data_IF_186991245894
#
_entry.id   IF_186991245894
#
_cell.length_a   1.000
_cell.length_b   1.000
_cell.length_c   1.000
_cell.angle_alpha   90.00
_cell.angle_beta   90.00
_cell.angle_gamma   90.00
#
_symmetry.space_group_name_H-M   'P 1'
#
loop_
_entity.id
_entity.type
_entity.pdbx_description
1 polymer ?
#
# COMPACT_ATOMS: atom_id res chain seq x y z
N UNK A 1 -3.90 19.65 17.47
CA UNK A 1 -3.31 18.77 16.90
C UNK A 1 -2.18 19.48 16.01
N UNK A 2 -0.73 18.38 16.50
CA UNK A 2 0.39 19.46 15.89
C UNK A 2 0.42 19.08 14.35
N UNK A 3 0.59 20.42 13.72
CA UNK A 3 0.68 20.61 12.67
C UNK A 3 2.28 19.66 11.77
N UNK A 4 3.10 19.54 12.48
CA UNK A 4 4.29 18.64 12.73
C UNK A 4 4.19 16.77 12.45
N UNK A 5 3.37 16.53 12.65
CA UNK A 5 2.97 15.16 12.99
C UNK A 5 2.33 14.77 11.44
N UNK A 6 1.31 15.68 11.11
CA UNK A 6 0.81 15.58 10.01
C UNK A 6 2.02 14.84 8.13
N UNK A 7 3.19 15.94 8.56
CA UNK A 7 4.52 15.99 7.77
C UNK A 7 4.40 14.82 7.19
N UNK A 8 4.56 13.53 8.10
CA UNK A 8 5.44 12.36 8.26
C UNK A 8 4.71 11.32 8.83
N UNK A 9 2.91 11.21 8.96
CA UNK A 9 2.01 10.37 9.05
C UNK A 9 2.03 9.48 7.84
N UNK A 10 2.36 10.04 7.03
CA UNK A 10 1.84 8.33 5.73
C UNK A 10 3.11 7.44 6.17
N UNK A 11 4.62 7.74 6.04
CA UNK A 11 5.77 7.70 6.38
C UNK A 11 5.91 6.38 7.88
N UNK A 12 5.25 7.36 9.01
CA UNK A 12 5.20 6.52 9.97
C UNK A 12 4.31 5.67 10.58
N UNK A 13 3.01 5.89 9.82
CA UNK A 13 2.15 4.50 9.86
C UNK A 13 2.60 3.61 9.12
N UNK A 14 3.19 3.55 8.15
CA UNK A 14 4.13 2.70 6.93
C UNK A 14 5.75 1.85 7.81
N UNK A 15 6.21 3.05 8.43
CA UNK A 15 7.38 2.50 9.37
C UNK A 15 6.68 2.15 10.86
N UNK A 16 5.57 2.31 11.43
CA UNK A 16 4.59 2.04 12.52
C UNK A 16 4.50 0.17 12.43
N UNK A 17 3.96 -0.11 10.53
CA UNK A 17 3.63 -1.46 10.38
C UNK A 17 5.04 -2.25 10.12
N UNK A 18 6.35 -1.49 9.22
CA UNK A 18 6.91 -2.13 9.56
C UNK A 18 8.51 -2.53 10.38
N UNK A 19 8.16 -1.62 11.20
CA UNK A 19 9.72 -2.01 12.13
C UNK A 19 9.24 -2.30 13.82
N UNK A 20 7.94 -2.96 13.88
CA UNK A 20 7.73 -3.19 14.75
C UNK A 20 7.03 -4.81 14.75
N UNK A 21 7.80 -5.50 15.29
CA UNK A 21 8.33 -7.21 15.87
C UNK A 21 7.74 -8.32 14.74
N UNK A 22 9.01 -8.93 14.79
CA UNK A 22 9.09 -10.37 13.83
C UNK A 22 7.17 -11.48 14.63
N UNK A 23 6.55 -10.93 14.52
CA UNK A 23 5.07 -11.84 14.70
C UNK A 23 4.01 -10.97 14.98
N UNK A 24 4.15 -10.09 14.81
CA UNK A 24 2.97 -8.84 14.58
C UNK A 24 2.48 -9.29 13.48
N UNK A 25 3.31 -9.16 12.25
CA UNK A 25 2.19 -9.52 10.94
C UNK A 25 1.27 -10.20 11.16
N UNK A 26 1.26 -11.28 11.34
CA UNK A 26 0.27 -11.70 11.83
C UNK A 26 -1.19 -10.87 12.45
N UNK A 27 -0.85 -9.91 13.23
CA UNK A 27 -1.97 -8.90 13.72
C UNK A 27 -2.56 -7.91 12.60
N UNK A 28 -1.91 -7.73 11.26
CA UNK A 28 -2.29 -6.79 10.38
C UNK A 28 -3.52 -7.25 9.85
N UNK A 29 -3.76 -8.58 9.85
CA UNK A 29 -5.25 -8.82 9.38
C UNK A 29 -6.01 -8.86 10.41
N UNK A 30 -6.07 -8.43 11.50
CA UNK A 30 -6.39 -8.21 12.76
C UNK A 30 -7.27 -7.19 12.88
N UNK A 31 -8.86 -6.80 13.12
CA UNK A 31 -9.22 -5.72 13.05
C UNK A 31 -8.88 -4.43 13.81
N UNK A 32 -8.36 -5.04 15.34
CA UNK A 32 -7.83 -4.00 15.91
C UNK A 32 -6.90 -2.79 15.44
N UNK A 33 -5.84 -3.20 14.74
CA UNK A 33 -5.08 -2.24 14.23
C UNK A 33 -4.76 -1.53 13.36
N UNK A 34 -5.73 -1.68 12.39
CA UNK A 34 -5.89 -1.17 11.23
C UNK A 34 -7.10 -0.12 11.04
N UNK A 35 -7.38 1.45 10.52
CA UNK A 35 -8.02 1.77 10.86
C UNK A 35 -9.50 1.22 10.03
N UNK A 36 -10.70 1.28 10.32
CA UNK A 36 -12.00 1.14 9.69
C UNK A 36 -11.73 2.10 8.15
N UNK A 37 -12.61 1.47 6.71
CA UNK A 37 -12.75 2.68 5.91
C UNK A 37 -13.73 3.63 6.25
N UNK A 38 -13.53 4.72 5.84
CA UNK A 38 -14.08 5.88 6.16
C UNK A 38 -15.55 5.53 5.69
N UNK A 39 -16.35 5.83 5.98
CA UNK A 39 -17.82 5.82 5.60
C UNK A 39 -18.13 7.11 4.47
N UNK A 40 -18.52 6.98 3.48
CA UNK A 40 -18.81 7.82 2.05
C UNK A 40 -18.74 8.86 1.77
N UNK A 41 -19.78 9.06 2.96
CA UNK A 41 -19.71 10.78 3.50
C UNK A 41 -18.53 11.22 3.65
N UNK A 42 -17.25 10.71 4.62
CA UNK A 42 -16.22 11.43 5.48
C UNK A 42 -15.10 11.07 3.93
N UNK A 43 -15.09 9.83 3.16
CA UNK A 43 -13.99 9.88 1.88
C UNK A 43 -14.56 10.83 0.96
N UNK A 44 -16.13 11.20 0.61
CA UNK A 44 -15.99 11.79 -0.67
C UNK A 44 -15.57 13.64 0.00
N UNK A 45 -15.48 13.98 1.66
CA UNK A 45 -15.17 14.89 2.23
C UNK A 45 -13.47 15.21 1.80
N UNK A 46 -12.38 14.13 2.24
CA UNK A 46 -11.25 14.06 2.21
C UNK A 46 -10.79 14.49 0.42
N UNK A 47 -11.78 13.41 -0.23
CA UNK A 47 -11.21 13.70 -1.76
C UNK A 47 -11.99 15.05 -1.84
N UNK A 48 -12.62 15.69 -1.52
CA UNK A 48 -12.82 17.18 -2.05
C UNK A 48 -11.70 18.20 -1.66
N UNK A 49 -10.99 17.28 -0.83
CA UNK A 49 -9.79 18.25 -0.23
C UNK A 49 -7.99 18.39 -0.70
N UNK A 50 -8.58 17.27 -1.69
CA UNK A 50 -6.90 17.01 -2.88
C UNK A 50 -7.20 18.48 -3.64
N UNK A 51 -6.13 18.81 -4.23
CA UNK A 51 -6.28 20.07 -4.67
C UNK A 51 -6.14 21.04 -4.01
N UNK A 52 -6.15 21.00 -2.47
CA UNK A 52 -6.37 22.48 -2.18
C UNK A 52 -5.17 22.86 -0.87
N UNK A 53 -5.37 23.76 -0.05
CA UNK A 53 -4.47 23.61 0.68
C UNK A 53 -3.99 23.02 2.01
N UNK A 54 -5.29 21.65 2.21
CA UNK A 54 -5.34 20.78 3.16
C UNK A 54 -4.85 19.28 2.42
N UNK A 55 -4.47 19.63 1.29
CA UNK A 55 -4.45 18.18 0.32
C UNK A 55 -3.58 17.00 1.18
N UNK A 56 -2.60 17.33 1.86
CA UNK A 56 -1.80 16.67 2.71
C UNK A 56 -2.59 15.98 3.87
N UNK A 57 -3.03 16.98 4.22
CA UNK A 57 -4.01 15.96 5.69
C UNK A 57 -4.69 14.78 5.04
N UNK A 58 -5.52 15.62 4.07
CA UNK A 58 -6.55 14.27 3.40
C UNK A 58 -6.08 13.08 2.84
N UNK A 59 -4.82 12.87 2.05
CA UNK A 59 -4.10 12.25 1.76
C UNK A 59 -3.80 11.33 2.61
N UNK A 60 -3.15 11.70 3.79
CA UNK A 60 -3.00 10.79 4.83
C UNK A 60 -3.61 10.48 5.32
N UNK A 61 -5.47 10.99 5.62
CA UNK A 61 -6.40 10.07 6.01
C UNK A 61 -6.99 9.25 4.80
N UNK A 62 -6.89 9.22 4.06
CA UNK A 62 -7.32 8.39 2.76
C UNK A 62 -6.65 7.48 2.54
N UNK A 63 -5.11 7.25 3.01
CA UNK A 63 -3.89 6.49 3.00
C UNK A 63 -4.48 5.43 4.28
N UNK A 64 -4.14 6.33 5.58
CA UNK A 64 -4.33 5.44 6.67
C UNK A 64 -5.92 4.27 6.26
N UNK A 65 -6.57 5.12 6.07
CA UNK A 65 -8.13 4.32 5.77
C UNK A 65 -8.55 3.41 4.78
N UNK A 66 -7.56 3.24 3.78
CA UNK A 66 -6.89 2.31 3.02
C UNK A 66 -6.23 1.05 2.75
N UNK A 67 -5.56 1.27 4.19
CA UNK A 67 -4.47 0.14 4.62
C UNK A 67 -5.12 -1.20 4.22
N UNK A 68 -6.08 -1.22 5.11
CA UNK A 68 -7.10 -3.15 4.98
C UNK A 68 -6.98 -3.59 3.39
N UNK A 69 -7.04 -2.17 2.53
CA UNK A 69 -7.27 -3.34 1.41
C UNK A 69 -6.18 -3.38 0.96
N UNK A 70 -4.76 -2.58 1.20
CA UNK A 70 -3.62 -3.33 0.37
C UNK A 70 -3.18 -4.34 1.52
N UNK A 71 -3.74 -4.72 2.40
CA UNK A 71 -3.10 -5.97 3.47
C UNK A 71 -4.49 -7.00 2.79
N UNK A 72 -5.03 -6.59 2.55
CA UNK A 72 -5.91 -7.72 1.51
C UNK A 72 -5.60 -8.35 -0.14
N UNK A 73 -5.54 -7.01 -0.69
CA UNK A 73 -4.92 -7.60 -1.77
C UNK A 73 -3.41 -8.45 -1.80
N UNK A 74 -2.55 -8.04 -1.08
CA UNK A 74 -1.06 -8.59 -0.52
C UNK A 74 -1.18 -9.98 -0.73
N UNK A 75 -2.24 -10.33 0.45
CA UNK A 75 -2.96 -11.57 1.03
C UNK A 75 -3.37 -12.74 0.13
N UNK A 76 -3.36 -12.33 -0.85
CA UNK A 76 -3.70 -13.02 -2.73
C UNK A 76 -2.56 -13.23 -3.00
N UNK A 77 -1.45 -12.38 -2.92
CA UNK A 77 -0.22 -13.13 -3.24
C UNK A 77 0.47 -14.13 -2.17
N UNK A 78 0.39 -14.34 -1.40
CA UNK A 78 1.03 -14.92 -0.44
C UNK A 78 1.83 -16.87 -1.36
N UNK A 79 1.10 -16.91 -1.97
CA UNK A 79 1.58 -18.37 -2.75
C UNK A 79 2.62 -17.81 -3.75
N UNK A 80 3.22 -16.83 -3.96
CA UNK A 80 4.29 -16.07 -4.84
C UNK A 80 6.20 -16.49 -4.54
N UNK A 81 5.93 -16.95 -3.21
CA UNK A 81 7.18 -16.93 -2.32
C UNK A 81 7.71 -15.76 -1.96
N UNK A 82 6.96 -14.72 -2.00
CA UNK A 82 7.69 -13.37 -1.45
C UNK A 82 7.03 -13.00 0.10
N UNK A 83 7.72 -13.02 0.52
CA UNK A 83 6.56 -12.60 2.00
C UNK A 83 5.80 -11.35 1.99
N UNK A 84 4.99 -11.29 2.71
CA UNK A 84 3.69 -10.77 2.67
C UNK A 84 3.95 -9.36 3.30
N UNK A 85 4.77 -9.35 4.50
CA UNK A 85 5.27 -8.11 4.60
C UNK A 85 5.58 -7.07 3.34
N UNK A 86 6.54 -7.62 2.44
CA UNK A 86 7.13 -6.83 0.99
C UNK A 86 6.09 -6.22 0.28
N UNK A 87 5.21 -7.56 0.44
CA UNK A 87 3.85 -7.45 -0.67
C UNK A 87 2.96 -5.87 -0.26
N UNK A 88 2.97 -5.65 1.18
CA UNK A 88 2.33 -5.04 1.74
C UNK A 88 2.82 -3.68 1.55
N UNK A 89 4.14 -3.59 1.54
CA UNK A 89 4.93 -2.28 1.61
C UNK A 89 4.62 -1.83 -0.27
N UNK A 90 5.35 -2.60 -0.61
CA UNK A 90 4.99 -2.26 -2.44
C UNK A 90 3.48 -2.08 -2.58
N UNK A 91 2.57 -2.77 -2.26
CA UNK A 91 1.14 -2.94 -2.48
C UNK A 91 0.58 -1.27 -1.67
N UNK A 92 1.22 -0.56 -0.52
CA UNK A 92 1.29 0.52 -0.26
C UNK A 92 1.68 1.97 -0.66
N UNK A 93 3.31 1.36 -1.95
CA UNK A 93 3.43 2.04 -2.49
C UNK A 93 2.22 2.26 -3.83
N UNK A 94 1.41 1.23 -4.41
CA UNK A 94 0.50 1.41 -5.43
C UNK A 94 -0.50 2.17 -4.51
N UNK A 95 -0.84 2.08 -3.37
CA UNK A 95 -1.83 2.77 -2.76
C UNK A 95 -1.75 4.73 -2.86
N UNK A 96 -0.21 5.13 -2.46
CA UNK A 96 0.32 6.02 -2.14
C UNK A 96 0.33 6.80 -3.93
N UNK A 97 0.14 5.83 -4.89
CA UNK A 97 0.28 6.54 -6.29
C UNK A 97 -1.15 6.76 -6.72
N UNK A 98 -2.08 5.43 -6.50
CA UNK A 98 -3.27 5.94 -6.28
C UNK A 98 -4.32 7.49 -6.22
N UNK A 99 -3.76 7.45 -4.81
CA UNK A 99 -4.16 8.97 -4.23
C UNK A 99 -3.57 9.78 -4.78
N UNK A 100 -2.80 10.00 -4.92
CA UNK A 100 -1.63 11.15 -6.01
C UNK A 100 -2.19 11.65 -7.47
N UNK A 101 -2.77 10.70 -7.95
CA UNK A 101 -3.19 10.26 -9.32
C UNK A 101 -4.57 10.00 -9.62
N UNK A 102 -5.82 10.08 -8.06
CA UNK A 102 -7.20 9.66 -8.34
C UNK A 102 -7.54 11.23 -8.96
N UNK A 103 -8.31 10.83 -9.78
CA UNK A 103 -9.55 12.03 -10.51
C UNK A 103 -11.61 11.73 -10.17
N UNK A 104 -11.26 12.45 -9.40
CA UNK A 104 -12.67 11.76 -9.09
C UNK A 104 -13.92 12.48 -10.18
N UNK A 105 -13.40 13.44 -11.37
CA UNK A 105 -14.30 13.43 -12.36
C UNK A 105 -14.62 12.54 -13.03
N UNK A 106 -13.78 11.39 -12.74
CA UNK A 106 -13.87 10.26 -13.60
C UNK A 106 -15.02 8.79 -13.13
N UNK A 107 -15.78 9.73 -12.67
CA UNK A 107 -17.10 8.74 -11.62
C UNK A 107 -16.24 7.06 -11.18
N UNK A 108 -15.66 6.62 -10.91
CA UNK A 108 -14.74 5.71 -10.25
C UNK A 108 -14.20 5.08 -9.12
N UNK A 109 -14.51 4.49 -8.20
CA UNK A 109 -15.02 4.59 -7.01
C UNK A 109 -12.92 4.89 -6.19
N UNK A 110 -13.24 5.23 -5.57
CA UNK A 110 -11.73 5.27 -4.72
C UNK A 110 -10.85 4.25 -4.78
N UNK A 111 -11.91 3.20 -4.16
CA UNK A 111 -11.24 1.64 -3.90
C UNK A 111 -10.87 1.03 -5.06
N UNK A 112 -11.92 1.19 -5.80
CA UNK A 112 -11.54 0.32 -7.65
C UNK A 112 -10.30 0.70 -8.13
N UNK A 113 -9.95 1.80 -8.00
CA UNK A 113 -8.88 2.12 -8.54
C UNK A 113 -7.47 2.27 -7.81
N UNK A 114 -7.99 2.49 -6.84
CA UNK A 114 -6.72 2.22 -5.69
C UNK A 114 -6.16 0.33 -5.88
N UNK A 115 -7.13 -0.24 -5.88
CA UNK A 115 -6.89 -2.02 -6.07
C UNK A 115 -6.24 -2.16 -7.13
N UNK A 116 -6.51 -1.46 -8.17
CA UNK A 116 -6.07 -1.80 -9.87
C UNK A 116 -4.46 -1.23 -9.64
N UNK A 117 -4.07 -0.10 -8.94
CA UNK A 117 -2.59 0.58 -8.89
C UNK A 117 -1.71 -0.26 -7.86
N UNK A 118 -2.43 -0.69 -6.53
CA UNK A 118 -2.19 -2.00 -5.35
C UNK A 118 -1.57 -3.25 -6.53
N UNK A 119 -2.16 -3.57 -7.09
CA UNK A 119 -2.15 -5.38 -7.77
C UNK A 119 -1.09 -4.93 -8.56
N UNK A 120 -1.36 -3.70 -9.54
CA UNK A 120 -0.18 -3.56 -10.65
C UNK A 120 1.23 -3.61 -9.82
N UNK A 121 1.13 -2.57 -8.86
CA UNK A 121 2.48 -2.32 -8.12
C UNK A 121 2.92 -4.03 -7.83
N UNK A 122 2.33 -4.44 -7.10
CA UNK A 122 2.67 -6.00 -6.73
C UNK A 122 3.03 -6.48 -7.73
N UNK A 123 2.21 -6.66 -9.13
CA UNK A 123 2.42 -7.70 -10.23
C UNK A 123 4.02 -7.05 -10.71
N UNK A 124 3.81 -5.84 -11.28
CA UNK A 124 5.19 -5.91 -11.42
C UNK A 124 6.78 -5.85 -10.80
N UNK A 125 6.32 -5.75 -9.12
CA UNK A 125 7.67 -6.13 -8.03
C UNK A 125 7.44 -7.50 -8.43
N UNK A 126 6.48 -8.51 -8.73
CA UNK A 126 6.86 -9.96 -8.71
C UNK A 126 7.32 -10.51 -10.06
N UNK A 127 7.32 -9.48 -11.43
CA UNK A 127 7.58 -10.13 -12.75
C UNK A 127 9.82 -9.55 -12.62
N UNK A 128 9.34 -8.34 -11.86
CA UNK A 128 10.97 -8.23 -11.76
C UNK A 128 12.04 -9.14 -11.09
N UNK A 129 11.11 -9.20 -9.93
CA UNK A 129 11.76 -10.17 -8.87
C UNK A 129 11.98 -12.14 -9.43
N UNK A 130 10.96 -12.04 -10.48
CA UNK A 130 10.99 -13.73 -11.07
C UNK A 130 12.17 -13.58 -11.88
N UNK A 131 12.38 -12.26 -12.95
CA UNK A 131 13.33 -11.59 -14.11
C UNK A 131 14.54 -11.90 -13.48
N UNK A 132 14.77 -11.54 -12.33
CA UNK A 132 16.36 -11.30 -11.24
C UNK A 132 16.66 -12.67 -11.15
N UNK A 133 15.80 -13.51 -10.75
CA UNK A 133 15.77 -14.97 -9.87
C UNK A 133 16.18 -15.86 -11.24
N UNK A 134 15.46 -15.70 -12.97
CA UNK A 134 16.16 -16.60 -13.38
C UNK A 134 17.24 -16.00 -14.07
N UNK A 135 17.98 -14.70 -14.14
CA UNK A 135 19.37 -14.49 -14.21
C UNK A 135 20.33 -14.74 -12.94
N UNK A 136 20.11 -15.11 -12.04
CA UNK A 136 20.75 -15.57 -10.66
C UNK A 136 21.17 -17.39 -11.17
N UNK A 137 19.92 -17.83 -11.45
CA UNK A 137 19.82 -19.57 -12.16
C UNK A 137 20.45 -19.80 -13.43
N UNK A 138 20.50 -18.96 -14.18
CA UNK A 138 21.43 -19.03 -14.91
C UNK A 138 22.92 -19.07 -15.07
N UNK A 139 23.24 -18.17 -14.18
CA UNK A 139 24.96 -17.74 -13.56
C UNK A 139 24.77 -18.73 -12.54
N UNK A 140 24.52 -19.16 -11.98
CA UNK A 140 24.58 -20.41 -10.70
C UNK A 140 25.49 -21.42 -11.23
N UNK A 141 24.39 -22.46 -12.42
CA UNK A 141 25.04 -23.65 -13.21
C UNK A 141 25.80 -23.51 -13.75
N UNK A 142 27.27 -22.28 -13.83
CA UNK A 142 28.35 -22.33 -14.50
C UNK A 142 29.31 -21.84 -13.47
N UNK A 143 28.85 -22.55 -12.13
CA UNK A 143 29.96 -22.14 -10.60
C UNK A 143 29.66 -23.20 -10.33
N UNK A 144 29.03 -24.59 -10.35
CA UNK A 144 29.17 -25.59 -9.84
C UNK A 144 30.18 -26.73 -10.31
N UNK A 145 31.29 -26.57 -10.33
CA UNK A 145 32.57 -27.54 -10.65
C UNK A 145 33.04 -28.06 -9.14
#
# INVERSE_FOLDING_TARGET
MNRAAAKYYPFQVISRFMINRPGEVFYIGGNDILPAPLPPEQEASAISLLNTDQEKEAKAVLIEHNLRLVVYIAKKFDNTGVGVEDLISIGTIGLIKAINTFNPVKNIKLATYASRCIENEILMYLRRNSKTKMEVSIDEPLNVD
#
